data_IF_343865796833
#
_entry.id   IF_343865796833
#
_cell.length_a   1.000
_cell.length_b   1.000
_cell.length_c   1.000
_cell.angle_alpha   90.00
_cell.angle_beta   90.00
_cell.angle_gamma   90.00
#
_symmetry.space_group_name_H-M   'P 1'
#
loop_
_entity.id
_entity.type
_entity.pdbx_description
1 polymer ?
#
# COMPACT_ATOMS: atom_id res chain seq x y z
N UNK A 1 -1.65 -9.95 -6.35
CA UNK A 1 -2.09 -10.95 -5.33
C UNK A 1 -3.20 -11.72 -6.21
N UNK A 2 -4.06 -12.37 -5.70
CA UNK A 2 -5.29 -12.97 -6.56
C UNK A 2 -6.37 -11.69 -7.06
N UNK A 3 -6.81 -10.71 -6.19
CA UNK A 3 -7.08 -9.73 -7.05
C UNK A 3 -6.54 -9.58 -8.77
N UNK A 4 -5.41 -9.45 -9.49
CA UNK A 4 -4.73 -9.05 -9.97
C UNK A 4 -5.23 -10.31 -11.21
N UNK A 5 -5.21 -11.72 -10.65
CA UNK A 5 -4.99 -12.88 -11.58
C UNK A 5 -6.94 -12.67 -12.08
N UNK A 6 -7.68 -12.46 -10.49
CA UNK A 6 -8.95 -12.61 -11.06
C UNK A 6 -9.73 -10.81 -12.45
N UNK A 7 -8.65 -10.01 -11.98
CA UNK A 7 -9.37 -9.27 -12.86
C UNK A 7 -8.64 -9.47 -14.42
N UNK A 8 -8.26 -10.61 -15.08
CA UNK A 8 -7.47 -10.85 -15.79
C UNK A 8 -8.49 -11.64 -16.71
N UNK A 9 -9.31 -12.47 -15.48
CA UNK A 9 -9.91 -13.77 -15.91
C UNK A 9 -11.09 -13.13 -16.79
N UNK A 10 -11.62 -14.41 -17.51
CA UNK A 10 -13.28 -14.84 -18.28
C UNK A 10 -14.28 -13.98 -17.76
N UNK A 11 -14.55 -14.70 -16.01
CA UNK A 11 -15.76 -14.34 -15.30
C UNK A 11 -15.63 -12.78 -14.61
N UNK A 12 -14.45 -11.70 -15.01
CA UNK A 12 -14.15 -10.52 -14.84
C UNK A 12 -15.25 -9.78 -15.56
N UNK A 13 -14.50 -10.13 -16.93
CA UNK A 13 -14.87 -9.78 -18.60
C UNK A 13 -16.36 -9.99 -18.41
N UNK A 14 -17.10 -10.79 -17.93
CA UNK A 14 -18.64 -11.36 -18.35
C UNK A 14 -19.05 -10.56 -17.61
N UNK A 15 -18.54 -10.60 -15.96
CA UNK A 15 -19.03 -9.49 -14.75
C UNK A 15 -19.05 -8.05 -15.38
N UNK A 16 -18.42 -7.79 -15.56
CA UNK A 16 -17.97 -6.22 -16.08
C UNK A 16 -19.01 -6.17 -17.43
N UNK A 17 -19.07 -6.71 -18.11
CA UNK A 17 -19.63 -5.79 -19.92
C UNK A 17 -21.00 -5.85 -19.64
N UNK A 18 -21.82 -6.16 -19.04
CA UNK A 18 -23.43 -5.59 -18.56
C UNK A 18 -23.34 -4.66 -17.60
N UNK A 19 -22.14 -3.54 -16.78
CA UNK A 19 -22.21 -2.75 -16.33
C UNK A 19 -21.89 -1.84 -17.08
N UNK A 20 -21.05 -1.94 -17.81
CA UNK A 20 -20.39 -1.04 -19.28
C UNK A 20 -21.61 -1.12 -20.23
N UNK A 21 -22.26 -2.20 -20.52
CA UNK A 21 -22.99 -1.61 -21.65
C UNK A 21 -24.22 -0.87 -21.32
N UNK A 22 -24.39 -1.09 -19.61
CA UNK A 22 -25.44 -0.29 -19.02
C UNK A 22 -25.57 1.11 -18.54
N UNK A 23 -23.41 1.19 -18.43
CA UNK A 23 -23.44 3.05 -18.47
C UNK A 23 -23.78 3.64 -19.70
N UNK A 24 -22.96 2.73 -20.87
CA UNK A 24 -23.15 3.75 -22.02
C UNK A 24 -24.35 3.65 -22.35
N UNK A 25 -25.71 3.12 -22.23
CA UNK A 25 -26.53 3.02 -23.03
C UNK A 25 -27.34 4.11 -23.87
N UNK A 26 -26.94 5.40 -23.23
CA UNK A 26 -27.10 6.67 -24.23
C UNK A 26 -26.44 7.13 -24.52
N UNK A 27 -25.02 7.06 -24.51
CA UNK A 27 -23.50 7.56 -25.29
C UNK A 27 -23.59 6.81 -26.61
N UNK A 28 -23.69 6.98 -27.78
CA UNK A 28 -23.79 6.43 -29.25
C UNK A 28 -22.29 6.44 -29.36
N UNK A 29 -21.44 7.72 -29.12
CA UNK A 29 -19.88 8.06 -29.53
C UNK A 29 -19.21 6.89 -28.68
N UNK A 30 -19.67 6.66 -27.06
CA UNK A 30 -18.87 5.54 -26.94
C UNK A 30 -19.28 4.18 -26.51
N UNK A 31 -20.30 4.04 -27.29
CA UNK A 31 -20.33 2.75 -27.87
C UNK A 31 -19.59 2.09 -28.89
N UNK A 32 -19.74 3.41 -30.08
CA UNK A 32 -18.56 3.34 -30.69
C UNK A 32 -17.04 3.05 -31.35
N UNK A 33 -16.74 4.06 -29.71
CA UNK A 33 -15.62 3.44 -29.35
C UNK A 33 -15.66 1.34 -28.76
N UNK A 34 -16.54 1.50 -27.79
CA UNK A 34 -16.08 0.41 -27.18
C UNK A 34 -16.30 -0.80 -28.30
N UNK A 35 -17.23 -0.73 -29.60
CA UNK A 35 -16.79 -1.83 -31.27
C UNK A 35 -16.11 -1.70 -31.01
N UNK A 36 -14.94 -1.01 -31.75
CA UNK A 36 -13.58 -0.53 -31.92
C UNK A 36 -12.95 -0.95 -31.61
N UNK A 37 -12.90 -0.56 -29.92
CA UNK A 37 -11.66 -1.02 -28.85
C UNK A 37 -12.46 -1.88 -27.92
N UNK A 38 -12.60 -2.96 -27.69
CA UNK A 38 -13.58 -3.56 -26.87
C UNK A 38 -12.27 -4.10 -25.44
N UNK A 39 -11.54 -4.04 -25.65
CA UNK A 39 -10.76 -3.70 -24.32
C UNK A 39 -10.30 -2.04 -23.44
N UNK A 40 -10.88 -1.20 -24.46
CA UNK A 40 -10.94 0.15 -23.33
C UNK A 40 -11.52 0.37 -22.03
N UNK A 41 -12.87 0.01 -22.33
CA UNK A 41 -13.95 0.14 -20.95
C UNK A 41 -13.50 -0.94 -20.13
N UNK A 42 -13.78 -2.82 -20.20
CA UNK A 42 -12.81 -3.43 -19.38
C UNK A 42 -11.73 -2.81 -18.66
N UNK A 43 -10.67 -2.45 -19.09
CA UNK A 43 -9.46 -1.84 -18.19
C UNK A 43 -9.86 -0.77 -17.64
N UNK A 44 -10.65 0.58 -17.92
CA UNK A 44 -11.22 1.63 -17.11
C UNK A 44 -12.06 0.62 -15.84
N UNK A 45 -12.78 -0.33 -16.21
CA UNK A 45 -13.31 -1.15 -14.74
C UNK A 45 -12.34 -1.72 -13.85
N UNK A 46 -11.32 -2.60 -15.01
CA UNK A 46 -9.82 -3.05 -13.65
C UNK A 46 -9.43 -1.81 -12.98
N UNK A 47 -9.39 -1.06 -13.72
CA UNK A 47 -8.65 0.30 -13.07
C UNK A 47 -9.76 0.95 -11.41
N UNK A 48 -10.85 0.93 -11.74
CA UNK A 48 -11.80 1.14 -10.62
C UNK A 48 -12.03 -0.05 -9.64
N UNK A 49 -11.91 -1.25 -9.87
CA UNK A 49 -11.89 -2.49 -9.43
C UNK A 49 -10.35 -2.61 -8.44
N UNK A 50 -9.24 -1.78 -8.92
CA UNK A 50 -7.99 -1.58 -7.87
C UNK A 50 -8.45 -0.47 -6.78
N UNK A 51 -8.84 0.63 -7.58
CA UNK A 51 -9.42 1.88 -5.73
C UNK A 51 -10.19 1.33 -5.52
N UNK A 52 -11.59 0.36 -5.76
CA UNK A 52 -12.09 -0.19 -4.68
C UNK A 52 -11.18 -1.21 -3.95
N UNK A 53 -10.55 -2.22 -4.31
CA UNK A 53 -9.85 -2.81 -3.39
C UNK A 53 -9.06 -1.73 -2.66
N UNK A 54 -8.10 -0.77 -2.66
CA UNK A 54 -7.58 0.00 -2.10
C UNK A 54 -8.75 0.58 -0.94
N UNK A 55 -9.94 1.25 -1.12
CA UNK A 55 -10.39 1.61 -0.06
C UNK A 55 -10.57 0.46 0.68
N UNK A 56 -11.27 -0.70 0.37
CA UNK A 56 -11.26 -1.57 1.18
C UNK A 56 -10.35 -2.09 2.05
N UNK A 57 -9.26 -1.78 1.84
CA UNK A 57 -8.23 -1.92 2.59
C UNK A 57 -8.26 -0.78 3.68
N UNK A 58 -8.22 0.66 3.46
CA UNK A 58 -8.31 1.59 4.41
C UNK A 58 -9.57 1.57 4.98
N UNK A 59 -10.18 0.58 4.74
CA UNK A 59 -11.28 0.45 5.67
C UNK A 59 -11.19 -0.09 6.56
N UNK A 60 -10.22 -0.73 6.78
CA UNK A 60 -9.44 -2.03 7.87
C UNK A 60 -8.01 -1.02 8.38
N UNK A 61 -7.66 -0.53 7.33
CA UNK A 61 -6.35 -0.11 8.37
C UNK A 61 -6.78 1.33 9.21
N UNK A 62 -7.45 2.18 8.87
CA UNK A 62 -8.06 3.06 9.21
C UNK A 62 -8.31 3.77 10.64
N UNK A 63 -9.50 2.34 10.86
CA UNK A 63 -9.79 2.13 12.86
C UNK A 63 -8.91 1.71 13.08
N UNK A 64 -7.73 0.47 12.66
CA UNK A 64 -7.06 0.30 13.37
C UNK A 64 -6.08 1.73 13.93
N UNK A 65 -5.47 2.06 12.86
CA UNK A 65 -4.56 3.28 13.56
C UNK A 65 -5.58 4.02 14.20
N UNK A 66 -6.45 4.73 14.39
CA UNK A 66 -7.40 5.17 15.12
C UNK A 66 -7.08 4.69 16.83
N UNK A 67 -7.37 3.58 16.60
CA UNK A 67 -7.52 2.78 18.15
C UNK A 67 -6.16 2.68 18.90
N UNK A 68 -5.02 2.42 17.71
CA UNK A 68 -3.54 2.73 17.89
C UNK A 68 -3.29 3.68 18.53
N UNK A 69 -3.80 4.66 18.59
CA UNK A 69 -3.93 6.03 19.01
C UNK A 69 -4.51 6.41 20.35
N UNK A 70 -5.91 5.67 20.45
CA UNK A 70 -6.61 5.51 21.30
C UNK A 70 -5.44 5.59 22.52
N UNK A 71 -5.30 3.84 22.20
CA UNK A 71 -4.51 3.23 23.42
C UNK A 71 -3.00 3.44 23.60
N UNK A 72 -2.43 4.30 22.70
CA UNK A 72 -1.40 5.22 22.90
C UNK A 72 -1.44 6.00 24.26
N UNK A 73 -2.72 7.06 23.85
CA UNK A 73 -3.24 7.77 25.04
C UNK A 73 -3.71 7.38 25.89
N UNK A 74 -4.25 6.18 26.49
CA UNK A 74 -4.27 5.46 27.71
C UNK A 74 -3.28 4.90 28.50
N UNK A 75 -2.05 4.68 27.87
CA UNK A 75 -0.95 4.54 28.48
C UNK A 75 -0.61 3.03 28.02
N UNK A 76 -1.74 2.23 27.58
CA UNK A 76 -1.47 1.17 27.21
C UNK A 76 -0.15 0.51 26.03
N UNK A 77 -0.49 1.40 25.12
CA UNK A 77 1.13 1.09 24.59
C UNK A 77 2.57 1.50 24.99
N UNK A 78 3.48 1.47 25.40
CA UNK A 78 4.80 1.61 25.81
C UNK A 78 5.71 1.23 25.00
N UNK A 79 5.62 -0.07 23.74
CA UNK A 79 7.13 -0.60 23.25
C UNK A 79 6.66 -0.28 21.65
N UNK A 80 7.62 -0.27 20.79
CA UNK A 80 7.29 -0.33 19.54
C UNK A 80 7.29 -2.29 19.23
N UNK A 81 7.49 -2.84 20.05
CA UNK A 81 7.13 -4.11 19.67
C UNK A 81 5.38 -4.50 20.24
N UNK A 82 4.77 -3.48 21.16
CA UNK A 82 3.17 -3.39 21.51
C UNK A 82 2.90 -2.79 20.19
N UNK A 83 3.21 -1.83 19.24
CA UNK A 83 2.93 -0.72 18.59
C UNK A 83 2.57 -2.29 17.09
N UNK A 84 3.69 -2.82 17.30
CA UNK A 84 3.99 -3.94 15.84
C UNK A 84 2.76 -4.97 16.07
N UNK A 85 2.72 -5.63 17.17
CA UNK A 85 2.18 -6.90 18.24
C UNK A 85 -0.02 -6.06 17.75
N UNK A 86 0.02 -5.32 17.92
CA UNK A 86 -1.38 -4.75 17.62
C UNK A 86 -1.64 -4.22 16.24
N UNK A 87 -1.20 -3.63 15.30
CA UNK A 87 -1.17 -4.03 13.68
C UNK A 87 -1.22 -5.46 13.20
N UNK A 88 -0.61 -6.39 14.24
CA UNK A 88 -0.24 -7.93 13.58
C UNK A 88 -1.88 -8.39 14.13
N UNK A 89 -2.28 -8.04 14.85
CA UNK A 89 -3.32 -8.73 15.62
C UNK A 89 -4.98 -8.09 14.93
N UNK A 90 -4.36 -7.12 14.06
CA UNK A 90 -5.63 -6.33 13.27
C UNK A 90 -5.99 -6.90 11.79
N UNK A 91 -4.49 -6.96 11.36
CA UNK A 91 -4.52 -7.82 10.05
C UNK A 91 -5.14 -9.09 10.24
N UNK A 92 -4.45 -10.15 11.38
CA UNK A 92 -5.02 -11.27 11.15
C UNK A 92 -6.29 -11.32 11.70
N UNK A 93 -6.93 -10.37 12.29
CA UNK A 93 -8.52 -10.35 12.54
C UNK A 93 -9.04 -10.35 11.52
N UNK A 94 -8.70 -9.45 10.65
CA UNK A 94 -9.27 -8.74 8.87
C UNK A 94 -8.82 -9.89 7.65
N UNK A 95 -8.00 -11.04 8.41
CA UNK A 95 -7.36 -11.26 7.68
C UNK A 95 -8.31 -12.17 6.03
N UNK A 96 -9.15 -12.70 6.28
CA UNK A 96 -10.22 -13.35 5.51
C UNK A 96 -12.06 -12.11 5.29
N UNK A 97 -11.82 -10.85 5.67
CA UNK A 97 -12.87 -10.24 4.97
C UNK A 97 -12.94 -10.15 3.84
N UNK A 98 -14.24 -10.63 2.53
CA UNK A 98 -14.10 -10.44 1.86
C UNK A 98 -13.94 -9.32 1.14
N UNK A 99 -13.03 -9.25 -0.15
CA UNK A 99 -13.18 -8.34 -1.33
C UNK A 99 -14.13 -7.94 -2.19
N UNK A 100 -14.93 -7.04 -2.22
CA UNK A 100 -16.15 -7.42 -3.43
C UNK A 100 -15.89 -5.75 -3.87
N UNK A 101 -16.77 -5.94 -5.27
CA UNK A 101 -16.76 -4.31 -5.62
C UNK A 101 -18.48 -4.39 -6.58
N UNK A 102 -19.15 -3.69 -6.63
CA UNK A 102 -20.31 -3.77 -7.21
C UNK A 102 -20.61 -2.29 -7.22
N UNK A 103 -21.00 -2.22 -8.56
CA UNK A 103 -21.52 -0.67 -9.07
C UNK A 103 -23.32 -0.58 -8.97
N UNK A 104 -23.98 0.60 -8.46
CA UNK A 104 -25.04 0.90 -9.26
C UNK A 104 -25.32 1.31 -10.28
N UNK A 105 -26.27 1.53 -11.48
CA UNK A 105 -26.69 2.23 -12.62
C UNK A 105 -28.03 2.04 -13.03
N UNK A 106 -28.48 3.23 -12.89
CA UNK A 106 -29.75 3.35 -13.29
C UNK A 106 -30.85 2.41 -12.28
N UNK A 107 -30.95 2.37 -11.42
CA UNK A 107 -31.11 1.60 -9.97
C UNK A 107 -31.03 -0.09 -10.19
N UNK A 108 -30.33 -0.28 -10.82
CA UNK A 108 -29.56 -1.81 -10.85
C UNK A 108 -28.33 -2.44 -10.72
N UNK A 109 -28.04 -3.31 -9.77
CA UNK A 109 -26.94 -3.28 -8.85
C UNK A 109 -26.10 -4.57 -10.02
N UNK A 110 -24.59 -4.35 -10.39
CA UNK A 110 -23.83 -5.08 -10.77
C UNK A 110 -22.58 -5.51 -9.94
N UNK A 111 -22.68 -6.91 -9.70
CA UNK A 111 -21.64 -7.12 -9.14
C UNK A 111 -20.39 -7.71 -10.06
N UNK A 112 -19.54 -6.55 -9.77
CA UNK A 112 -18.08 -6.61 -10.55
C UNK A 112 -17.16 -7.97 -10.01
N UNK A 113 -16.81 -7.77 -8.78
CA UNK A 113 -16.08 -8.70 -8.00
C UNK A 113 -17.62 -9.12 -6.94
N UNK A 114 -17.65 -10.75 -7.10
CA UNK A 114 -18.97 -10.95 -5.74
C UNK A 114 -18.05 -11.78 -5.27
N UNK A 115 -18.58 -12.13 -3.76
CA UNK A 115 -18.29 -12.94 -2.98
C UNK A 115 -17.81 -14.12 -2.97
N UNK A 116 -18.18 -14.90 -4.38
CA UNK A 116 -17.74 -16.20 -4.80
C UNK A 116 -16.45 -16.26 -5.34
N UNK A 117 -16.10 -14.93 -5.59
CA UNK A 117 -14.72 -14.88 -6.35
C UNK A 117 -13.68 -15.46 -5.32
N UNK A 118 -13.73 -15.22 -4.61
CA UNK A 118 -13.44 -16.17 -3.23
C UNK A 118 -11.81 -15.44 -2.43
N UNK A 119 -11.82 -13.90 -3.00
CA UNK A 119 -11.07 -12.77 -2.50
C UNK A 119 -10.94 -12.30 -1.30
N UNK A 120 -10.03 -12.06 -0.76
CA UNK A 120 -9.81 -11.87 0.95
C UNK A 120 -8.65 -10.70 0.91
N UNK A 121 -8.92 -9.86 2.38
CA UNK A 121 -8.44 -8.76 2.32
C UNK A 121 -7.02 -9.21 2.50
N UNK A 122 -6.31 -10.07 3.57
CA UNK A 122 -4.72 -10.68 3.67
C UNK A 122 -4.35 -10.47 2.49
N UNK A 123 -4.72 -11.85 2.13
CA UNK A 123 -3.95 -12.16 0.47
C UNK A 123 -3.68 -11.44 -0.68
N UNK A 124 -4.86 -10.83 -0.86
CA UNK A 124 -4.95 -10.35 -2.00
C UNK A 124 -5.00 -8.68 -2.04
N UNK A 125 -5.35 -8.27 -0.85
CA UNK A 125 -4.96 -6.74 -1.37
C UNK A 125 -4.12 -6.35 -0.14
N UNK A 126 -4.07 -6.69 1.10
CA UNK A 126 -3.18 -6.25 1.78
C UNK A 126 -1.32 -6.16 2.00
N UNK A 127 -0.87 -7.96 1.67
CA UNK A 127 -0.01 -7.99 0.97
C UNK A 127 0.68 -7.71 -0.36
N UNK A 128 0.21 -7.49 -1.59
CA UNK A 128 0.44 -6.94 -2.13
C UNK A 128 0.69 -5.22 -1.98
N UNK A 129 -0.17 -4.68 -1.69
CA UNK A 129 0.00 -3.23 -0.85
C UNK A 129 1.23 -2.72 -0.57
N UNK A 130 1.29 -4.07 0.58
CA UNK A 130 2.91 -3.54 1.10
C UNK A 130 4.16 -3.46 0.03
N UNK A 131 3.73 -5.28 -0.58
CA UNK A 131 4.95 -5.24 -1.82
C UNK A 131 4.85 -3.46 -2.22
N UNK A 132 3.79 -3.67 -2.81
CA UNK A 132 3.49 -2.58 -3.88
C UNK A 132 3.71 -0.81 -3.39
N UNK A 133 3.56 -0.58 -2.58
CA UNK A 133 4.00 0.71 -1.84
C UNK A 133 4.80 1.33 -0.84
N UNK A 134 4.93 0.27 -0.17
CA UNK A 134 6.27 -0.03 1.20
C UNK A 134 7.50 -0.16 0.60
N UNK A 135 8.12 -1.08 -0.99
CA UNK A 135 8.89 -1.83 -1.27
C UNK A 135 9.21 -1.37 -2.44
N UNK A 136 8.22 -1.38 -3.43
CA UNK A 136 8.65 -1.26 -5.12
C UNK A 136 8.26 0.41 -5.24
N UNK A 137 7.15 1.31 -5.06
CA UNK A 137 7.03 2.44 -5.66
C UNK A 137 6.97 2.61 -7.27
N UNK A 138 6.47 3.84 -7.55
CA UNK A 138 6.99 3.92 -8.72
C UNK A 138 8.14 4.75 -8.81
N UNK A 139 9.34 4.67 -9.67
CA UNK A 139 10.30 5.90 -9.62
C UNK A 139 9.83 7.33 -9.35
N UNK A 140 10.38 8.35 -8.56
CA UNK A 140 10.07 9.63 -8.57
C UNK A 140 10.89 10.39 -9.66
N UNK A 141 9.92 10.84 -10.72
CA UNK A 141 10.17 11.49 -11.80
C UNK A 141 11.33 12.92 -11.50
N UNK A 142 11.59 13.43 -9.88
CA UNK A 142 11.89 14.26 -9.30
C UNK A 142 13.31 13.79 -8.86
N UNK A 143 13.92 12.66 -9.18
CA UNK A 143 14.67 11.62 -8.15
C UNK A 143 15.60 10.85 -9.12
N UNK A 144 14.82 10.56 -10.40
CA UNK A 144 15.80 9.16 -11.09
C UNK A 144 15.20 9.73 -13.11
N UNK A 145 16.24 9.70 -13.62
CA UNK A 145 15.91 9.64 -15.10
C UNK A 145 15.12 8.39 -15.48
N UNK A 146 14.09 8.65 -16.30
CA UNK A 146 13.18 8.06 -17.16
C UNK A 146 13.99 7.43 -18.65
N UNK A 147 15.15 8.11 -18.76
CA UNK A 147 16.14 7.85 -20.41
C UNK A 147 16.48 6.71 -19.96
N UNK A 148 15.72 5.56 -21.16
CA UNK A 148 16.53 4.59 -20.82
C UNK A 148 17.59 3.66 -21.46
N UNK A 149 18.40 4.81 -22.23
CA UNK A 149 20.33 4.76 -22.54
C UNK A 149 20.73 5.05 -20.75
N UNK A 150 20.32 5.83 -19.91
CA UNK A 150 21.03 5.80 -18.36
C UNK A 150 20.83 4.70 -18.01
N UNK A 151 19.83 3.85 -17.43
CA UNK A 151 19.69 2.44 -17.28
C UNK A 151 19.32 3.15 -15.64
N UNK A 152 18.99 3.70 -15.06
CA UNK A 152 19.00 4.06 -13.96
C UNK A 152 17.61 3.76 -13.38
N UNK A 153 16.50 3.56 -14.07
CA UNK A 153 15.52 2.44 -13.67
C UNK A 153 15.12 1.10 -13.70
N UNK A 154 15.51 -0.03 -12.97
CA UNK A 154 15.27 -1.37 -13.62
C UNK A 154 14.59 -1.67 -14.09
N UNK A 155 14.85 -2.50 -15.25
CA UNK A 155 13.12 -3.14 -16.43
C UNK A 155 12.41 -3.78 -15.50
N UNK A 156 13.05 -4.91 -14.54
CA UNK A 156 12.80 -5.38 -13.76
C UNK A 156 11.81 -5.09 -12.29
N UNK A 157 10.83 -5.08 -12.34
CA UNK A 157 9.76 -4.19 -11.61
C UNK A 157 9.97 -4.83 -10.04
N UNK A 158 10.37 -6.23 -9.88
CA UNK A 158 10.55 -6.81 -9.04
C UNK A 158 11.84 -5.84 -7.78
N UNK A 159 12.46 -5.43 -8.66
CA UNK A 159 14.01 -4.94 -7.96
C UNK A 159 13.36 -2.99 -7.84
N UNK A 160 12.19 -3.00 -7.96
CA UNK A 160 12.04 -1.25 -7.34
C UNK A 160 12.00 -1.50 -6.67
N UNK A 161 13.03 0.46 -5.83
CA UNK A 161 12.95 0.26 -4.67
C UNK A 161 12.95 1.87 -4.83
N UNK A 162 11.41 2.45 -4.18
CA UNK A 162 11.12 3.30 -4.61
C UNK A 162 9.98 3.84 -3.92
N UNK A 163 9.92 2.83 -2.37
CA UNK A 163 8.71 2.71 -1.67
C UNK A 163 8.91 3.64 -0.71
N UNK A 164 7.62 4.24 0.52
CA UNK A 164 7.82 4.27 1.06
C UNK A 164 9.33 4.08 2.19
N UNK A 165 9.83 2.68 2.44
CA UNK A 165 10.88 2.50 3.01
C UNK A 165 12.34 2.99 2.50
N UNK A 166 11.83 2.92 1.13
CA UNK A 166 13.76 3.01 0.52
C UNK A 166 13.51 4.80 0.26
N UNK A 167 12.56 5.39 0.27
CA UNK A 167 12.25 7.11 -0.07
C UNK A 167 13.24 8.12 0.76
N UNK A 168 13.88 8.86 -0.16
CA UNK A 168 14.61 10.27 0.54
C UNK A 168 13.89 11.20 0.99
N UNK A 169 13.47 11.44 2.51
CA UNK A 169 12.46 12.42 3.08
C UNK A 169 13.38 13.88 2.71
N UNK A 170 14.52 14.11 2.27
CA UNK A 170 15.30 14.97 1.86
C UNK A 170 13.99 16.52 0.94
N UNK A 171 14.03 15.57 -0.18
CA UNK A 171 13.44 16.57 -1.08
C UNK A 171 12.03 16.84 -0.97
N UNK A 172 11.30 15.83 0.37
CA UNK A 172 9.96 16.45 0.13
C UNK A 172 9.34 17.74 0.36
N UNK A 173 8.37 18.74 -0.72
CA UNK A 173 8.11 20.14 -1.02
C UNK A 173 8.83 20.31 -2.17
N UNK A 174 9.84 19.27 -3.06
CA UNK A 174 10.45 19.66 -4.25
C UNK A 174 9.66 19.08 -5.63
N UNK A 175 9.71 19.42 -6.79
CA UNK A 175 8.92 19.28 -7.41
C UNK A 175 9.14 17.72 -8.04
N UNK A 176 8.30 16.97 -8.57
CA UNK A 176 7.88 15.79 -8.99
C UNK A 176 8.61 14.80 -7.93
N UNK A 177 8.36 15.12 -6.61
CA UNK A 177 8.38 14.12 -5.49
C UNK A 177 6.74 13.96 -4.88
N UNK A 178 6.64 12.70 -5.16
CA UNK A 178 5.23 12.14 -5.04
C UNK A 178 4.77 12.19 -3.56
N UNK A 179 5.23 11.83 -2.50
CA UNK A 179 4.91 11.83 -0.98
C UNK A 179 5.06 12.93 -0.57
N UNK A 180 5.21 13.95 -1.25
CA UNK A 180 4.71 15.63 -0.88
C UNK A 180 3.64 16.04 -0.59
N UNK A 181 2.51 15.58 -1.74
CA UNK A 181 1.39 15.06 -1.07
C UNK A 181 0.55 14.59 -0.17
N UNK A 182 0.99 13.71 0.02
CA UNK A 182 0.97 13.10 1.79
C UNK A 182 1.17 13.87 2.81
N UNK A 183 2.33 14.11 3.04
CA UNK A 183 3.00 14.69 4.22
C UNK A 183 2.36 16.19 4.30
N UNK A 184 2.40 17.42 3.10
CA UNK A 184 1.40 18.21 3.22
C UNK A 184 0.15 17.95 3.80
N UNK A 185 -0.96 17.14 3.52
CA UNK A 185 -2.07 16.53 4.04
C UNK A 185 -1.98 16.01 5.01
N UNK A 186 -0.89 15.60 5.57
CA UNK A 186 -0.95 14.95 6.61
C UNK A 186 -0.73 16.14 7.94
N UNK A 187 0.02 17.28 7.12
CA UNK A 187 0.22 18.41 8.15
C UNK A 187 -0.67 19.10 9.04
N UNK A 188 -1.72 18.60 8.38
CA UNK A 188 -3.01 19.32 9.19
C UNK A 188 -3.79 18.48 10.16
N UNK A 189 -3.21 17.63 10.68
CA UNK A 189 -3.84 16.73 11.31
C UNK A 189 -3.17 15.97 12.63
N UNK A 190 -1.49 17.01 12.67
CA UNK A 190 -1.24 16.47 13.65
C UNK A 190 -1.28 16.66 15.15
N UNK A 191 -1.05 16.04 15.93
CA UNK A 191 -1.33 16.07 17.17
C UNK A 191 -0.52 17.15 18.07
N UNK A 192 -0.68 17.53 18.97
CA UNK A 192 0.01 18.79 19.57
C UNK A 192 1.58 18.31 20.17
N UNK A 193 1.55 16.79 20.96
CA UNK A 193 2.54 16.53 21.60
C UNK A 193 3.63 16.03 20.10
N UNK A 194 3.26 15.54 19.24
CA UNK A 194 4.26 15.71 18.00
C UNK A 194 4.75 16.63 17.40
N UNK A 195 3.59 17.77 17.48
CA UNK A 195 4.25 18.78 16.90
C UNK A 195 5.15 19.54 17.55
N UNK A 196 5.16 19.52 19.14
CA UNK A 196 6.10 20.18 20.04
C UNK A 196 7.34 19.61 19.74
N UNK A 197 7.59 18.20 19.20
CA UNK A 197 8.53 17.62 19.19
C UNK A 197 9.18 18.18 17.59
N UNK A 198 8.55 18.55 16.95
CA UNK A 198 9.37 18.71 15.66
C UNK A 198 9.16 20.21 15.82
N UNK A 199 8.92 20.86 16.91
CA UNK A 199 9.42 22.66 16.81
C UNK A 199 10.64 23.04 17.35
N UNK A 200 11.55 21.79 18.19
CA UNK A 200 12.41 21.53 18.60
C UNK A 200 13.48 21.39 17.78
N UNK A 201 13.26 21.10 16.22
CA UNK A 201 14.45 20.87 15.41
C UNK A 201 15.06 22.02 15.00
N UNK A 202 16.07 22.32 14.31
CA UNK A 202 16.98 24.03 13.73
C UNK A 202 15.97 24.26 13.21
N UNK A 203 15.05 24.16 12.52
CA UNK A 203 14.29 24.65 11.02
C UNK A 203 12.88 24.69 12.01
N UNK A 204 12.53 24.50 13.12
CA UNK A 204 11.19 24.42 13.71
C UNK A 204 10.08 24.04 12.21
N UNK A 205 9.18 24.57 12.15
CA UNK A 205 8.32 24.58 11.07
C UNK A 205 8.70 24.76 9.67
N UNK A 206 9.59 25.28 9.70
CA UNK A 206 10.22 25.75 8.19
C UNK A 206 10.26 24.22 6.90
N UNK A 207 10.74 23.38 7.93
CA UNK A 207 10.77 22.03 7.09
C UNK A 207 9.90 20.80 7.72
N UNK A 208 8.86 21.41 8.37
CA UNK A 208 7.70 20.59 8.60
C UNK A 208 7.23 19.16 7.96
N UNK A 209 7.64 19.43 6.41
CA UNK A 209 7.06 18.23 5.90
C UNK A 209 8.03 17.21 5.71
N UNK A 210 9.59 17.19 5.89
CA UNK A 210 10.72 17.05 6.23
C UNK A 210 10.76 15.36 7.00
N UNK A 211 10.20 16.42 8.13
CA UNK A 211 9.94 15.92 9.98
C UNK A 211 8.82 14.50 9.57
N UNK A 212 7.96 15.20 9.21
CA UNK A 212 6.38 14.27 8.81
C UNK A 212 6.84 13.31 8.16
N UNK A 213 8.05 13.26 7.33
CA UNK A 213 8.01 12.25 6.30
C UNK A 213 9.02 11.21 7.14
N UNK A 214 9.98 11.71 7.38
CA UNK A 214 10.98 10.83 8.62
C UNK A 214 10.37 9.96 9.23
N UNK A 215 9.05 10.49 10.02
CA UNK A 215 8.65 9.88 11.55
C UNK A 215 7.78 9.18 10.62
N UNK A 216 6.51 9.56 9.44
CA UNK A 216 5.97 8.59 8.72
C UNK A 216 6.52 7.20 8.42
N UNK A 217 7.97 7.42 7.35
CA UNK A 217 8.70 6.01 7.34
C UNK A 217 9.16 5.47 8.13
N UNK A 218 9.31 5.96 9.76
CA UNK A 218 9.65 4.80 11.21
C UNK A 218 8.21 4.37 11.23
N UNK A 219 7.26 4.81 11.24
CA UNK A 219 5.96 4.39 11.13
C UNK A 219 5.67 3.11 10.09
N UNK A 220 6.04 3.39 8.91
CA UNK A 220 5.78 2.40 7.82
C UNK A 220 6.59 1.32 8.15
N UNK A 221 7.83 1.13 8.52
CA UNK A 221 8.87 0.24 9.11
C UNK A 221 8.17 -0.51 10.05
N UNK A 222 7.43 -0.09 10.76
CA UNK A 222 6.33 -0.81 11.94
C UNK A 222 5.27 -1.37 11.24
N UNK A 223 4.47 -1.37 10.80
CA UNK A 223 3.97 -1.51 9.51
C UNK A 223 4.42 -2.82 8.75
N UNK A 224 5.08 -3.01 8.15
CA UNK A 224 6.04 -4.00 7.86
C UNK A 224 6.57 -4.83 8.18
N UNK A 225 7.24 -4.26 9.49
CA UNK A 225 7.16 -5.46 10.48
C UNK A 225 6.03 -6.50 10.60
N UNK A 226 4.77 -6.07 11.21
CA UNK A 226 3.77 -6.34 11.35
C UNK A 226 3.57 -7.60 10.39
N UNK A 227 3.50 -6.80 9.33
CA UNK A 227 3.61 -7.74 7.97
C UNK A 227 3.94 -9.00 7.86
N UNK A 228 5.29 -8.78 7.50
CA UNK A 228 6.26 -9.95 7.86
C UNK A 228 6.48 -11.06 8.65
N UNK A 229 6.20 -10.61 10.06
CA UNK A 229 5.94 -11.58 11.36
C UNK A 229 4.49 -12.05 10.97
N UNK A 230 3.19 -11.89 10.35
CA UNK A 230 1.96 -12.06 10.09
C UNK A 230 1.84 -13.11 8.60
N UNK A 231 3.33 -12.87 8.03
CA UNK A 231 3.67 -13.57 7.12
C UNK A 231 4.60 -15.20 7.30
N UNK A 232 5.62 -14.82 8.52
CA UNK A 232 5.97 -16.24 8.97
C UNK A 232 5.70 -17.51 8.91
N UNK A 233 6.32 -18.37 8.03
CA UNK A 233 6.10 -19.37 8.03
C UNK A 233 5.42 -20.38 9.32
N UNK A 234 6.16 -20.13 10.64
CA UNK A 234 6.16 -20.90 11.52
C UNK A 234 6.32 -19.53 12.68
N UNK A 235 5.79 -19.99 14.18
CA UNK A 235 5.93 -18.59 14.97
C UNK A 235 7.31 -18.04 15.25
N UNK A 236 8.06 -16.83 15.60
CA UNK A 236 9.32 -16.19 15.68
C UNK A 236 9.76 -17.06 17.10
N UNK A 237 9.22 -17.62 18.02
CA UNK A 237 9.22 -18.21 19.22
C UNK A 237 9.33 -19.53 19.20
N UNK A 238 8.91 -20.21 18.00
CA UNK A 238 9.33 -21.55 18.25
C UNK A 238 10.55 -21.94 19.19
N UNK A 239 10.30 -23.68 19.11
CA UNK A 239 11.27 -24.09 20.00
C UNK A 239 11.77 -25.32 19.37
N UNK A 240 11.23 -25.32 17.83
CA UNK A 240 11.75 -26.88 17.02
C UNK A 240 12.49 -26.31 16.33
N UNK A 241 13.91 -26.70 15.96
CA UNK A 241 15.04 -26.29 15.53
C UNK A 241 15.00 -26.33 13.90
N UNK A 242 14.24 -26.87 13.42
CA UNK A 242 13.88 -26.99 11.54
C UNK A 242 12.87 -26.36 11.54
N UNK A 243 12.28 -25.24 12.74
CA UNK A 243 11.17 -24.06 12.29
C UNK A 243 11.85 -23.20 12.59
N UNK A 244 12.87 -23.15 13.89
CA UNK A 244 13.82 -22.00 13.82
C UNK A 244 14.81 -21.50 12.89
N UNK A 245 15.25 -22.63 12.20
CA UNK A 245 15.98 -22.38 10.46
C UNK A 245 14.88 -22.20 9.90
N UNK A 246 13.72 -22.66 9.40
CA UNK A 246 12.74 -22.00 8.43
C UNK A 246 12.35 -20.53 8.93
N UNK A 247 12.77 -19.85 9.66
CA UNK A 247 12.05 -18.55 10.24
C UNK A 247 13.43 -17.85 9.85
N UNK A 248 14.79 -18.49 10.30
CA UNK A 248 16.01 -17.66 10.10
C UNK A 248 15.97 -17.17 8.45
N UNK A 249 15.97 -18.37 7.55
CA UNK A 249 15.97 -17.86 6.28
C UNK A 249 15.25 -17.59 5.94
N UNK A 250 13.69 -17.38 6.02
CA UNK A 250 12.24 -15.84 5.81
C UNK A 250 13.39 -15.34 6.15
N UNK A 251 13.69 -14.65 7.65
CA UNK A 251 13.72 -13.07 8.09
C UNK A 251 15.00 -12.57 7.12
N UNK A 252 16.00 -13.93 6.67
CA UNK A 252 17.70 -13.03 6.08
C UNK A 252 17.05 -12.66 4.47
N UNK A 253 16.01 -13.45 3.81
CA UNK A 253 15.27 -13.05 3.04
C UNK A 253 14.92 -11.31 3.26
N UNK A 254 14.32 -11.44 3.76
CA UNK A 254 13.71 -10.13 3.82
C UNK A 254 14.71 -9.19 4.49
N UNK A 255 15.65 -9.47 5.35
CA UNK A 255 17.34 -8.19 5.18
C UNK A 255 17.32 -8.52 4.40
N UNK A 256 17.38 -9.19 3.50
CA UNK A 256 18.95 -8.77 2.06
C UNK A 256 17.73 -7.92 1.21
N UNK A 257 16.41 -8.22 1.24
CA UNK A 257 15.82 -6.77 0.41
C UNK A 257 15.54 -5.33 1.41
N UNK A 258 16.11 -4.80 2.70
CA UNK A 258 16.27 -3.91 3.37
C UNK A 258 17.76 -3.52 3.16
N UNK A 259 18.66 -4.47 2.70
CA UNK A 259 20.30 -4.06 2.39
C UNK A 259 20.63 -2.79 1.84
N UNK A 260 19.57 -2.29 0.57
CA UNK A 260 19.67 -1.29 -0.29
C UNK A 260 18.45 -0.07 0.29
N UNK A 261 17.78 -0.35 1.20
CA UNK A 261 16.99 0.75 1.66
C UNK A 261 17.62 1.36 2.96
N UNK A 262 19.08 1.23 3.36
CA UNK A 262 19.87 1.83 3.53
C UNK A 262 20.39 3.52 3.00
N UNK A 263 20.41 4.48 3.17
CA UNK A 263 21.36 5.48 2.21
C UNK A 263 22.94 5.16 2.58
N UNK A 264 23.15 4.08 1.85
CA UNK A 264 24.75 3.77 1.39
C UNK A 264 25.07 5.23 0.98
N UNK A 265 25.50 5.85 2.31
CA UNK A 265 26.41 7.39 1.80
C UNK A 265 25.79 8.60 1.45
N UNK A 266 25.16 9.60 2.08
CA UNK A 266 24.52 10.96 2.12
C UNK A 266 26.39 11.36 2.57
N UNK A 267 27.66 10.99 2.98
CA UNK A 267 29.07 11.46 3.01
C UNK A 267 30.03 10.64 2.58
N UNK A 268 29.69 9.78 1.68
CA UNK A 268 30.80 9.37 0.59
C UNK A 268 31.05 9.98 -0.62
#
# INVERSE_FOLDING_TARGET
GGLDAYLDSEEFRKRSQPAIQAKIKGNFFIQGLQQLFPEFLPEQVRLFAYYSALGQFWQVMCPMFLDLSDRYDRGEIKTIPQVVQHILDALVAAANLPITYSVKIEGKVYEIIPKSAGLTFLADTAVPYVEAVFFRGTPFPGTVSYNAQAQAISPDQGRFEYGALYADPLPIGGAGIPPTQLMQDMRHYLPEYLHEVYRKSRRGEDDLRVQICQTFQKSMFCVTTAAILGLAPHPVNTTDPKEQKAIQAYLENWMDRFMTSRLIGVNS
#
